data_IF_454595220252
#
_entry.id   IF_454595220252
#
_cell.length_a   1.000
_cell.length_b   1.000
_cell.length_c   1.000
_cell.angle_alpha   90.00
_cell.angle_beta   90.00
_cell.angle_gamma   90.00
#
_symmetry.space_group_name_H-M   'P 1'
#
loop_
_entity.id
_entity.type
_entity.pdbx_description
1 polymer ?
#
# COMPACT_ATOMS: atom_id res chain seq x y z
N UNK A 1 14.32 -10.47 -7.34
CA UNK A 1 14.14 -8.94 -8.04
C UNK A 1 13.08 -8.32 -6.50
N UNK A 2 13.32 -6.67 -6.75
CA UNK A 2 13.00 -6.32 -5.92
C UNK A 2 11.42 -5.66 -6.12
N UNK A 3 10.44 -5.88 -5.61
CA UNK A 3 9.45 -5.16 -5.32
C UNK A 3 8.98 -4.45 -6.48
N UNK A 4 9.77 -2.96 -6.64
CA UNK A 4 9.83 -2.14 -7.55
C UNK A 4 9.70 -2.52 -8.95
N UNK A 5 10.77 -3.62 -9.12
CA UNK A 5 10.97 -3.73 -10.66
C UNK A 5 9.56 -4.77 -10.99
N UNK A 6 9.40 -5.23 -10.21
CA UNK A 6 8.09 -5.97 -10.42
C UNK A 6 7.01 -4.87 -10.49
N UNK A 7 6.31 -3.92 -9.89
CA UNK A 7 5.88 -2.94 -10.45
C UNK A 7 5.99 -2.50 -11.68
N UNK A 8 7.32 -1.69 -12.03
CA UNK A 8 7.64 -1.37 -13.44
C UNK A 8 7.21 -2.24 -14.52
N UNK A 9 8.06 -3.30 -14.37
CA UNK A 9 7.78 -4.84 -15.45
C UNK A 9 6.04 -4.50 -15.54
N UNK A 10 5.13 -4.81 -14.79
CA UNK A 10 3.63 -4.66 -14.85
C UNK A 10 3.04 -3.18 -15.47
N UNK A 11 3.79 -2.12 -14.79
CA UNK A 11 2.78 -1.01 -15.30
C UNK A 11 3.73 -0.87 -17.03
N UNK A 12 4.54 -1.70 -17.38
CA UNK A 12 4.95 -1.39 -19.33
C UNK A 12 4.48 -2.57 -19.86
N UNK A 13 3.93 -4.09 -19.03
CA UNK A 13 3.37 -5.05 -19.63
C UNK A 13 1.75 -5.15 -19.43
N UNK A 14 1.13 -4.64 -18.37
CA UNK A 14 -0.11 -4.94 -18.35
C UNK A 14 -1.11 -4.37 -18.89
N UNK A 15 -2.37 -4.32 -19.62
CA UNK A 15 -3.26 -3.35 -20.30
C UNK A 15 -4.06 -2.49 -19.05
N UNK A 16 -3.91 -3.28 -17.72
CA UNK A 16 -4.77 -2.50 -16.40
C UNK A 16 -3.55 -3.35 -15.41
N UNK A 17 -3.33 -2.36 -14.21
CA UNK A 17 -3.26 -2.81 -13.56
C UNK A 17 -4.16 -2.35 -11.85
N UNK A 18 -4.61 -4.00 -11.42
CA UNK A 18 -5.48 -3.45 -10.06
C UNK A 18 -4.62 -4.02 -8.77
N UNK A 19 -5.15 -2.40 -8.35
CA UNK A 19 -4.29 -1.74 -7.24
C UNK A 19 -5.31 -2.02 -5.72
N UNK A 20 -5.26 -3.13 -5.05
CA UNK A 20 -6.30 -3.29 -4.09
C UNK A 20 -5.82 -1.69 -2.58
N UNK A 21 -7.15 -0.88 -1.97
CA UNK A 21 -6.46 -0.09 -0.95
C UNK A 21 -6.37 -1.33 0.57
N UNK A 22 -5.23 -1.22 0.83
CA UNK A 22 -4.88 -1.07 2.05
C UNK A 22 -4.82 -0.48 3.99
N UNK A 23 -4.87 -0.58 4.75
CA UNK A 23 -4.98 0.06 5.96
C UNK A 23 -4.20 -0.13 7.07
N UNK A 24 -3.90 -2.03 6.99
CA UNK A 24 -2.85 -2.29 7.70
C UNK A 24 -2.44 -4.01 7.36
N UNK A 25 -1.14 -4.27 7.77
CA UNK A 25 -0.61 -5.96 6.77
C UNK A 25 -2.26 -6.89 6.81
N UNK A 26 -2.85 -6.49 7.87
CA UNK A 26 -4.00 -7.98 7.14
C UNK A 26 -4.59 -7.91 5.98
N UNK A 27 -5.31 -6.74 6.04
CA UNK A 27 -5.82 -6.11 4.93
C UNK A 27 -5.11 -6.28 3.42
N UNK A 28 -3.77 -5.64 3.71
CA UNK A 28 -2.36 -5.98 2.51
C UNK A 28 -2.78 -7.36 2.32
N UNK A 29 -2.57 -8.07 2.90
CA UNK A 29 -2.59 -9.83 2.67
C UNK A 29 -3.70 -10.04 2.49
N UNK A 30 -4.86 -9.63 2.54
CA UNK A 30 -6.08 -9.83 1.87
C UNK A 30 -6.37 -9.71 0.36
N UNK A 31 -6.04 -8.01 -0.09
CA UNK A 31 -5.68 -7.77 -1.40
C UNK A 31 -4.50 -8.75 -1.84
N UNK A 32 -3.25 -8.93 -1.80
CA UNK A 32 -2.44 -10.31 -2.45
C UNK A 32 -3.61 -11.24 -2.68
N UNK A 33 -4.07 -12.32 -1.67
CA UNK A 33 -4.47 -13.30 -1.61
C UNK A 33 -5.79 -13.25 -2.79
N UNK A 34 -6.59 -12.46 -3.06
CA UNK A 34 -7.78 -11.98 -3.68
C UNK A 34 -6.96 -11.37 -5.24
N UNK A 35 -6.02 -11.97 -5.60
CA UNK A 35 -4.81 -11.88 -6.67
C UNK A 35 -5.27 -10.38 -7.51
N UNK A 36 -5.03 -9.05 -6.75
CA UNK A 36 -4.85 -7.96 -7.06
C UNK A 36 -3.14 -7.75 -7.61
N UNK A 37 -2.52 -7.01 -8.09
CA UNK A 37 -1.56 -7.18 -8.35
C UNK A 37 -0.42 -6.03 -7.70
N UNK A 38 -0.62 -5.31 -7.34
CA UNK A 38 0.01 -4.32 -5.74
C UNK A 38 -1.32 -3.87 -4.63
N UNK A 39 -0.64 -3.27 -3.88
CA UNK A 39 -1.21 -2.89 -2.68
C UNK A 39 -1.08 -1.22 -2.77
N UNK A 40 -2.54 -0.63 -2.40
CA UNK A 40 -2.42 0.80 -2.03
C UNK A 40 -2.29 0.87 -0.79
N UNK A 41 -1.78 1.65 -0.14
CA UNK A 41 -1.38 2.31 0.86
C UNK A 41 -1.67 3.17 0.94
N UNK A 42 -3.01 3.77 1.58
CA UNK A 42 -3.81 5.12 1.46
C UNK A 42 -3.53 5.91 2.96
N UNK A 43 -3.38 7.22 2.53
CA UNK A 43 -2.98 8.19 3.68
C UNK A 43 -4.29 8.31 4.50
N UNK A 44 -5.36 8.30 3.68
CA UNK A 44 -7.21 8.55 4.06
C UNK A 44 -7.06 6.90 5.21
N UNK A 45 -7.21 5.69 4.39
CA UNK A 45 -7.35 4.94 5.11
C UNK A 45 -6.76 4.82 6.18
N UNK A 46 -5.38 4.87 6.07
CA UNK A 46 -4.96 5.10 7.53
C UNK A 46 -5.00 5.90 8.84
N UNK A 47 -5.26 7.14 7.85
CA UNK A 47 -5.90 7.84 9.11
C UNK A 47 -6.96 7.40 10.02
N UNK A 48 -7.94 6.93 9.36
CA UNK A 48 -9.19 6.89 9.38
C UNK A 48 -9.28 5.36 10.41
N UNK A 49 -8.13 4.41 10.55
CA UNK A 49 -8.40 3.51 11.24
C UNK A 49 -7.56 4.41 12.58
N UNK A 50 -7.13 5.58 12.79
CA UNK A 50 -7.29 6.27 13.72
C UNK A 50 -8.38 7.59 14.31
N UNK A 51 -9.41 7.44 14.06
CA UNK A 51 -10.26 8.43 13.66
C UNK A 51 -9.86 9.79 13.81
N UNK A 52 -9.18 9.83 12.63
CA UNK A 52 -8.30 11.23 12.51
C UNK A 52 -8.91 11.77 10.60
N UNK A 53 -8.99 12.66 10.66
CA UNK A 53 -9.26 13.22 9.50
C UNK A 53 -7.95 13.15 8.68
N UNK A 54 -7.95 12.60 6.92
CA UNK A 54 -6.70 12.43 5.93
C UNK A 54 -6.28 14.33 5.96
N UNK A 55 -5.49 14.69 6.74
CA UNK A 55 -4.95 16.03 6.97
C UNK A 55 -3.65 16.63 7.44
N UNK A 56 -2.82 15.32 7.07
CA UNK A 56 -1.65 15.30 7.83
C UNK A 56 -0.91 15.17 9.38
N UNK A 57 -2.30 14.73 9.90
CA UNK A 57 -2.16 14.79 11.18
C UNK A 57 -1.73 13.61 12.13
N UNK A 58 -1.42 12.08 11.70
CA UNK A 58 -0.24 11.45 11.84
C UNK A 58 0.99 12.15 10.85
N UNK A 59 1.73 11.58 11.96
CA UNK A 59 3.49 12.19 11.29
C UNK A 59 3.82 10.85 10.44
N UNK A 60 4.65 11.06 9.41
CA UNK A 60 5.38 10.26 8.67
C UNK A 60 6.12 9.01 9.08
N UNK A 61 6.64 9.04 10.29
CA UNK A 61 6.86 7.27 10.71
C UNK A 61 5.65 7.19 11.03
N UNK A 62 4.82 6.97 11.50
CA UNK A 62 3.69 6.65 11.36
C UNK A 62 2.86 5.53 10.56
N UNK A 63 2.50 6.39 9.15
CA UNK A 63 2.31 6.09 7.79
C UNK A 63 3.09 5.01 7.04
N UNK A 64 4.67 5.38 7.61
CA UNK A 64 6.09 4.48 7.16
C UNK A 64 5.38 2.91 7.94
N UNK A 65 5.50 3.32 9.33
CA UNK A 65 5.66 1.68 9.85
C UNK A 65 4.25 1.20 9.52
N UNK A 66 3.09 1.67 9.37
CA UNK A 66 2.38 0.57 8.40
C UNK A 66 2.61 0.23 6.96
N UNK A 67 2.82 1.43 6.03
CA UNK A 67 3.36 0.35 4.75
C UNK A 67 4.52 -0.27 5.12
N UNK A 68 5.52 -0.29 5.90
CA UNK A 68 6.87 -1.49 6.10
C UNK A 68 6.14 -2.37 6.95
N UNK A 69 5.07 -2.13 7.35
CA UNK A 69 4.34 -3.38 7.52
C UNK A 69 3.50 -4.43 7.07
N UNK A 70 3.49 -3.58 5.63
CA UNK A 70 2.31 -4.06 4.70
C UNK A 70 3.35 -4.48 3.35
N UNK A 71 5.05 -4.02 3.75
CA UNK A 71 5.95 -4.42 2.83
C UNK A 71 6.09 -5.80 3.12
N UNK A 72 6.73 -6.28 3.98
CA UNK A 72 7.28 -7.22 4.72
C UNK A 72 6.13 -8.83 4.95
N UNK A 73 4.34 -8.40 5.14
CA UNK A 73 3.66 -9.43 5.08
C UNK A 73 3.38 -9.59 3.61
N UNK A 74 3.47 -8.85 2.42
CA UNK A 74 2.66 -8.76 0.92
C UNK A 74 3.71 -9.57 0.10
N UNK A 75 3.96 -10.58 -0.50
CA UNK A 75 5.08 -10.37 -1.52
C UNK A 75 4.78 -10.10 -2.89
N UNK A 76 4.02 -9.02 -2.72
CA UNK A 76 3.34 -8.48 -4.29
C UNK A 76 3.92 -6.16 -4.00
N UNK A 77 3.94 -5.53 -4.85
CA UNK A 77 4.26 -4.45 -4.77
C UNK A 77 3.34 -3.79 -3.63
N UNK A 78 3.99 -2.38 -2.90
CA UNK A 78 3.59 -1.63 -2.03
C UNK A 78 3.41 -0.26 -2.67
N UNK A 79 2.44 0.41 -2.91
CA UNK A 79 2.71 1.99 -3.55
C UNK A 79 1.84 2.56 -2.10
N UNK A 80 3.23 3.69 -1.14
CA UNK A 80 2.96 4.26 -0.44
C UNK A 80 2.44 5.56 -0.86
N UNK A 81 1.26 6.30 -0.13
CA UNK A 81 0.76 7.75 -0.16
C UNK A 81 2.02 8.58 0.79
N UNK A 82 1.77 9.16 0.40
CA UNK A 82 3.40 9.89 0.99
C UNK A 82 2.97 11.74 1.25
N UNK A 83 2.02 12.25 0.76
CA UNK A 83 1.81 13.47 1.00
C UNK A 83 2.48 14.38 0.23
N UNK A 84 2.72 15.26 1.12
CA UNK A 84 3.40 16.34 0.47
C UNK A 84 4.47 16.90 1.93
#
# INVERSE_FOLDING_TARGET
>A
MAKSDILHEDLESKSILKVGGAFDAMSAKLVEINGFDAVWAGGFAISATHALPDASILTMTEFLNVASNMEEACNIPIIADCDT
#
